data_IF_743001949602
#
_entry.id   IF_743001949602
#
_cell.length_a   1.000
_cell.length_b   1.000
_cell.length_c   1.000
_cell.angle_alpha   90.00
_cell.angle_beta   90.00
_cell.angle_gamma   90.00
#
_symmetry.space_group_name_H-M   'P 1'
#
loop_
_entity.id
_entity.type
_entity.pdbx_description
1 polymer ?
#
# COMPACT_ATOMS: atom_id res chain seq x y z
N UNK A 1 -14.87 5.26 -29.88
CA UNK A 1 -15.41 4.53 -29.12
C UNK A 1 -14.13 3.40 -28.53
N UNK A 2 -14.49 4.19 -26.86
CA UNK A 2 -13.26 3.62 -26.06
C UNK A 2 -13.35 1.96 -25.51
N UNK A 3 -12.23 1.18 -26.56
CA UNK A 3 -12.36 -0.32 -26.44
C UNK A 3 -11.58 -1.00 -24.78
N UNK A 4 -10.95 0.24 -24.61
CA UNK A 4 -9.95 -0.23 -23.36
C UNK A 4 -10.64 0.77 -21.95
N UNK A 5 -10.38 0.26 -21.21
CA UNK A 5 -10.64 0.65 -19.52
C UNK A 5 -9.28 0.89 -18.57
N UNK A 6 -8.75 1.86 -18.36
CA UNK A 6 -7.26 1.63 -17.41
C UNK A 6 -8.15 2.46 -16.37
N UNK A 7 -7.79 1.54 -14.93
CA UNK A 7 -8.14 2.02 -14.22
C UNK A 7 -6.47 2.22 -12.90
N UNK A 8 -6.09 2.99 -12.23
CA UNK A 8 -5.17 3.17 -11.22
C UNK A 8 -5.61 2.41 -10.24
N UNK A 9 -4.53 1.59 -9.62
CA UNK A 9 -4.55 0.20 -8.31
C UNK A 9 -4.73 1.68 -7.13
N UNK A 10 -4.30 2.94 -7.05
CA UNK A 10 -4.07 3.60 -5.56
C UNK A 10 -5.68 3.62 -6.00
N UNK A 11 -6.58 4.05 -7.01
CA UNK A 11 -8.31 4.20 -6.92
C UNK A 11 -9.04 3.00 -6.60
N UNK A 12 -8.20 1.51 -7.16
CA UNK A 12 -9.06 0.55 -6.20
C UNK A 12 -9.26 0.28 -5.08
N UNK A 13 -10.48 0.28 -4.70
CA UNK A 13 -10.95 -0.04 -3.16
C UNK A 13 -10.92 -1.56 -3.20
N UNK A 14 -11.85 -1.99 -2.51
CA UNK A 14 -12.03 -3.20 -1.65
C UNK A 14 -12.97 -4.04 -3.00
N UNK A 15 -12.41 -5.11 -3.69
CA UNK A 15 -13.29 -6.01 -4.53
C UNK A 15 -13.54 -7.34 -3.77
N UNK A 16 -14.48 -7.60 -4.43
CA UNK A 16 -15.62 -9.11 -4.04
C UNK A 16 -15.60 -10.08 -5.64
N UNK A 17 -14.81 -11.20 -4.95
CA UNK A 17 -15.61 -12.61 -6.00
C UNK A 17 -16.85 -12.89 -5.53
N UNK A 18 -17.41 -13.50 -6.69
CA UNK A 18 -18.83 -14.12 -6.39
C UNK A 18 -18.84 -15.30 -7.37
N UNK A 19 -19.36 -16.27 -6.57
CA UNK A 19 -19.73 -17.40 -7.76
C UNK A 19 -21.13 -17.82 -7.44
N UNK A 20 -22.21 -17.21 -8.34
CA UNK A 20 -23.86 -17.54 -8.21
C UNK A 20 -23.92 -19.26 -8.43
N UNK A 21 -24.67 -20.08 -8.13
CA UNK A 21 -25.16 -21.29 -8.62
C UNK A 21 -25.76 -21.34 -10.05
N UNK A 22 -26.19 -20.27 -10.58
CA UNK A 22 -27.01 -20.14 -12.24
C UNK A 22 -26.34 -19.34 -12.81
N UNK A 23 -25.03 -18.61 -12.87
CA UNK A 23 -24.68 -17.73 -13.83
C UNK A 23 -23.16 -17.76 -13.43
N UNK A 24 -22.18 -16.98 -14.40
CA UNK A 24 -21.13 -17.02 -14.60
C UNK A 24 -20.40 -16.17 -13.31
N UNK A 25 -19.27 -16.78 -13.00
CA UNK A 25 -18.47 -15.90 -11.49
C UNK A 25 -18.31 -14.60 -11.83
N UNK A 26 -17.99 -13.81 -11.14
CA UNK A 26 -17.96 -12.14 -11.23
C UNK A 26 -17.06 -11.86 -10.47
N UNK A 27 -16.36 -10.59 -10.94
CA UNK A 27 -15.84 -9.59 -9.82
C UNK A 27 -16.17 -8.46 -9.57
N UNK A 28 -16.65 -8.04 -8.52
CA UNK A 28 -17.44 -6.32 -8.24
C UNK A 28 -16.40 -5.73 -7.93
N UNK A 29 -16.18 -4.49 -7.38
CA UNK A 29 -15.28 -3.97 -7.25
C UNK A 29 -15.68 -2.13 -6.98
N UNK A 30 -15.70 -1.78 -5.73
CA UNK A 30 -15.38 -0.12 -5.44
C UNK A 30 -14.40 0.78 -6.04
N UNK A 31 -14.28 1.88 -6.72
CA UNK A 31 -13.50 2.69 -7.21
C UNK A 31 -13.85 4.08 -7.01
N UNK A 32 -12.74 5.29 -6.98
CA UNK A 32 -13.17 6.36 -7.25
C UNK A 32 -12.72 7.14 -8.06
N UNK A 33 -13.45 8.03 -8.89
CA UNK A 33 -13.65 8.46 -10.48
C UNK A 33 -13.39 9.88 -9.98
N UNK A 34 -11.94 10.65 -10.32
CA UNK A 34 -12.13 11.73 -10.52
C UNK A 34 -11.63 12.69 -12.01
N UNK A 35 -13.00 12.87 -12.05
CA UNK A 35 -13.36 13.24 -13.60
C UNK A 35 -12.82 14.93 -13.44
N UNK A 36 -12.10 15.27 -15.02
CA UNK A 36 -11.22 16.32 -14.93
C UNK A 36 -12.03 18.17 -14.96
N UNK A 37 -13.48 17.53 -14.97
CA UNK A 37 -14.92 17.76 -14.80
C UNK A 37 -14.93 18.53 -13.36
N UNK A 38 -14.89 17.72 -12.41
CA UNK A 38 -15.32 18.02 -11.23
C UNK A 38 -14.01 17.44 -9.97
N UNK A 39 -13.75 17.93 -9.22
CA UNK A 39 -12.69 18.20 -8.53
C UNK A 39 -13.25 17.36 -7.17
N UNK A 40 -14.14 16.85 -6.89
CA UNK A 40 -14.78 15.95 -5.93
C UNK A 40 -14.92 14.19 -6.83
N UNK A 41 -14.29 13.72 -5.75
CA UNK A 41 -13.73 11.93 -6.19
C UNK A 41 -15.39 11.60 -6.17
N UNK A 42 -15.72 11.04 -7.56
CA UNK A 42 -17.35 10.41 -7.04
C UNK A 42 -17.05 8.89 -7.02
N UNK A 43 -17.99 7.98 -5.97
CA UNK A 43 -17.66 6.35 -6.13
C UNK A 43 -18.19 5.90 -7.19
N UNK A 44 -17.71 5.14 -8.00
CA UNK A 44 -18.34 4.16 -9.47
C UNK A 44 -17.85 2.68 -8.73
N UNK A 45 -19.25 2.04 -9.68
CA UNK A 45 -18.52 0.44 -9.08
C UNK A 45 -18.15 -0.16 -10.62
N UNK A 46 -17.82 -1.49 -10.50
CA UNK A 46 -17.20 -1.97 -11.79
C UNK A 46 -17.82 -3.37 -11.36
N UNK A 47 -18.40 -4.07 -12.35
CA UNK A 47 -18.49 -5.76 -12.23
C UNK A 47 -17.93 -6.27 -13.72
N UNK A 48 -16.80 -7.27 -13.36
CA UNK A 48 -16.26 -7.98 -14.42
C UNK A 48 -16.74 -9.20 -14.45
N UNK A 49 -17.32 -9.75 -15.33
CA UNK A 49 -18.21 -11.06 -15.76
C UNK A 49 -16.90 -12.13 -16.53
N UNK A 50 -17.03 -13.45 -16.02
CA UNK A 50 -15.79 -13.76 -16.61
C UNK A 50 -16.54 -15.07 -17.21
N UNK A 51 -17.10 -15.39 -18.74
CA UNK A 51 -17.94 -15.80 -19.69
C UNK A 51 -17.28 -17.20 -19.61
N UNK A 52 -15.58 -17.03 -19.41
CA UNK A 52 -14.70 -18.37 -20.14
C UNK A 52 -13.85 -19.06 -19.22
N UNK A 53 -14.46 -18.54 -17.74
CA UNK A 53 -13.73 -18.58 -16.87
C UNK A 53 -12.54 -17.66 -16.31
N UNK A 54 -11.59 -18.33 -15.46
CA UNK A 54 -10.04 -17.47 -15.08
C UNK A 54 -10.67 -16.68 -14.16
N UNK A 55 -11.88 -16.38 -13.79
CA UNK A 55 -12.18 -15.32 -12.19
C UNK A 55 -11.42 -15.87 -10.91
N UNK A 56 -10.97 -16.89 -10.63
CA UNK A 56 -10.22 -16.93 -9.42
C UNK A 56 -8.84 -16.80 -9.92
N UNK A 57 -7.97 -16.69 -10.85
CA UNK A 57 -6.85 -16.71 -11.29
C UNK A 57 -6.80 -15.35 -11.26
N UNK A 58 -7.94 -14.44 -12.04
CA UNK A 58 -7.92 -12.90 -11.90
C UNK A 58 -8.01 -12.16 -10.63
N UNK A 59 -8.59 -12.96 -9.64
CA UNK A 59 -8.59 -12.62 -7.99
C UNK A 59 -7.24 -12.62 -7.08
N UNK A 60 -6.61 -14.32 -7.74
CA UNK A 60 -5.41 -14.39 -7.19
C UNK A 60 -4.21 -12.85 -7.34
N UNK A 61 -4.37 -13.32 -8.80
CA UNK A 61 -3.39 -12.13 -9.62
C UNK A 61 -3.39 -10.43 -8.70
N UNK A 62 -4.85 -10.10 -8.96
CA UNK A 62 -5.06 -8.63 -8.24
C UNK A 62 -5.05 -9.08 -6.90
N UNK A 63 -4.91 -10.04 -6.22
CA UNK A 63 -4.77 -10.14 -4.87
C UNK A 63 -2.97 -9.46 -4.54
N UNK A 64 -2.50 -10.58 -5.67
CA UNK A 64 -0.85 -10.23 -5.32
C UNK A 64 -0.41 -8.67 -5.61
N UNK A 65 -1.25 -8.15 -6.54
CA UNK A 65 -0.73 -6.80 -7.21
C UNK A 65 -0.83 -5.53 -6.29
N UNK A 66 -2.17 -5.76 -5.47
CA UNK A 66 -2.59 -4.90 -4.50
C UNK A 66 -1.36 -5.06 -3.21
N UNK A 67 -1.15 -6.20 -2.71
CA UNK A 67 -0.33 -6.69 -1.69
C UNK A 67 1.34 -6.04 -2.37
N UNK A 68 1.91 -6.03 -2.91
CA UNK A 68 3.32 -5.49 -3.93
C UNK A 68 3.04 -4.37 -4.22
N UNK A 69 1.54 -4.04 -4.35
CA UNK A 69 1.76 -2.37 -4.13
C UNK A 69 1.88 -1.60 -3.20
N UNK A 70 1.01 -2.37 -2.09
CA UNK A 70 0.95 -1.96 -0.56
C UNK A 70 2.26 -1.97 -0.02
N UNK A 71 3.18 -2.79 -0.16
CA UNK A 71 4.50 -2.93 0.21
C UNK A 71 5.53 -1.80 -0.31
N UNK A 72 5.36 -1.55 -2.10
CA UNK A 72 5.55 -0.19 -2.18
C UNK A 72 5.72 1.56 -1.98
N UNK A 73 4.11 1.31 -1.06
CA UNK A 73 3.65 2.20 -0.87
C UNK A 73 4.27 2.63 0.68
N UNK A 74 4.78 1.47 1.47
CA UNK A 74 5.14 1.82 2.88
C UNK A 74 6.55 1.92 2.63
N UNK A 75 7.63 1.77 1.74
CA UNK A 75 9.10 1.93 1.72
C UNK A 75 8.73 3.40 1.26
N UNK A 76 7.95 3.95 0.79
CA UNK A 76 7.80 5.27 0.11
C UNK A 76 7.37 6.18 1.02
N UNK A 77 6.38 6.22 1.96
CA UNK A 77 6.13 6.82 3.02
C UNK A 77 7.29 7.61 3.84
N UNK A 78 7.80 8.65 4.17
CA UNK A 78 8.85 9.16 4.92
C UNK A 78 8.46 8.74 6.29
N UNK A 79 9.75 8.09 6.98
CA UNK A 79 9.56 7.68 8.36
C UNK A 79 8.78 8.98 9.26
N UNK A 80 8.15 8.60 9.88
CA UNK A 80 7.37 9.36 10.94
C UNK A 80 8.63 10.13 11.64
N UNK A 81 8.16 11.44 11.52
CA UNK A 81 9.54 12.47 12.38
C UNK A 81 9.28 12.42 13.42
N UNK A 82 10.79 11.25 14.31
CA UNK A 82 10.69 11.24 15.70
C UNK A 82 10.14 12.17 16.35
N UNK A 83 9.13 11.98 17.06
CA UNK A 83 8.89 13.21 18.23
C UNK A 83 9.71 13.12 19.17
N UNK A 84 10.93 14.02 19.39
CA UNK A 84 11.50 14.57 20.21
C UNK A 84 11.09 14.66 21.54
N UNK A 85 11.49 13.42 22.41
CA UNK A 85 10.79 13.39 23.22
C UNK A 85 11.27 14.87 24.21
N UNK A 86 10.64 15.36 24.38
CA UNK A 86 10.56 16.39 25.43
C UNK A 86 9.86 15.51 27.09
N UNK A 87 11.47 14.86 27.52
CA UNK A 87 11.12 14.73 28.66
C UNK A 87 12.66 13.98 28.93
N UNK A 88 13.57 14.31 28.51
CA UNK A 88 14.78 13.58 29.13
C UNK A 88 15.62 14.20 29.52
N UNK A 89 15.80 15.41 30.79
CA UNK A 89 17.00 16.46 31.08
C UNK A 89 17.80 15.84 30.73
N UNK A 90 18.55 16.33 29.64
CA UNK A 90 19.97 16.14 29.60
C UNK A 90 20.77 15.74 31.07
N UNK A 91 20.62 15.06 31.85
CA UNK A 91 22.32 14.57 32.44
C UNK A 91 23.26 14.50 31.30
N UNK A 92 24.05 15.43 31.28
CA UNK A 92 25.10 15.73 30.94
C UNK A 92 26.54 14.62 30.97
N UNK A 93 26.35 13.47 30.81
CA UNK A 93 27.21 12.19 30.59
C UNK A 93 27.82 12.38 29.43
N UNK A 94 28.98 12.90 29.67
CA UNK A 94 29.58 12.80 28.03
C UNK A 94 29.74 11.36 27.62
N UNK A 95 29.56 10.76 26.13
CA UNK A 95 29.91 9.53 25.92
C UNK A 95 31.02 8.90 26.37
N UNK A 96 31.00 7.86 26.86
CA UNK A 96 32.40 7.13 27.13
C UNK A 96 33.60 6.99 26.02
N UNK A 97 34.57 7.84 26.18
CA UNK A 97 35.75 7.95 25.39
C UNK A 97 36.70 6.84 25.31
N UNK A 98 36.69 6.48 24.39
CA UNK A 98 37.77 4.97 23.99
C UNK A 98 39.33 5.61 24.12
N UNK A 99 39.99 6.45 24.52
CA UNK A 99 41.04 6.90 24.42
C UNK A 99 41.62 6.08 25.93
N UNK A 100 41.03 5.79 26.69
CA UNK A 100 41.73 4.71 27.89
C UNK A 100 41.86 3.25 27.82
N UNK A 101 41.61 2.84 26.38
CA UNK A 101 42.21 1.60 26.32
C UNK A 101 43.37 1.68 25.21
N UNK A 102 44.02 3.03 24.55
CA UNK A 102 45.12 2.95 23.65
C UNK A 102 46.72 3.27 24.82
N UNK A 103 46.35 3.37 26.24
CA UNK A 103 47.43 3.56 27.00
C UNK A 103 47.91 3.13 27.69
N UNK A 104 47.86 1.52 27.59
CA UNK A 104 48.20 0.24 28.34
C UNK A 104 49.47 0.06 28.19
N UNK A 105 50.25 -0.16 27.31
CA UNK A 105 51.05 -0.49 26.91
C UNK A 105 52.67 -0.26 27.77
N UNK A 106 53.01 -0.52 28.77
CA UNK A 106 54.44 -0.49 29.31
C UNK A 106 54.69 -0.34 30.81
N UNK A 107 54.76 -1.16 31.43
CA UNK A 107 55.95 -1.32 32.48
C UNK A 107 55.75 -3.26 32.98
#
# INVERSE_FOLDING_TARGET
>A
MFDTLEIPFERLGVGQYRLPLFSAAYYELEFFLVTSASSEAQRAHLSIHFHEGGADGFRKTLARARENFSQRQQFTEPLPLYESQTGIEMLNDAPPSYDDLANGNGE
#
